data_IF_409867803338
#
_entry.id   IF_409867803338
#
_cell.length_a   1.000
_cell.length_b   1.000
_cell.length_c   1.000
_cell.angle_alpha   90.00
_cell.angle_beta   90.00
_cell.angle_gamma   90.00
#
_symmetry.space_group_name_H-M   'P 1'
#
loop_
_entity.id
_entity.type
_entity.pdbx_description
1 polymer ?
#
# COMPACT_ATOMS: atom_id res chain seq x y z
N UNK A 1 4.65 3.38 19.50
CA UNK A 1 3.47 2.83 19.23
C UNK A 1 3.32 2.86 17.65
N UNK A 2 3.17 1.68 17.25
CA UNK A 2 2.68 1.85 16.09
C UNK A 2 1.36 2.45 15.48
N UNK A 3 1.19 4.02 14.84
CA UNK A 3 -0.18 4.54 14.16
C UNK A 3 -0.93 3.03 13.47
N UNK A 4 -2.34 2.85 14.30
CA UNK A 4 -3.39 2.08 14.09
C UNK A 4 -3.82 2.81 12.53
N UNK A 5 -3.71 1.86 11.37
CA UNK A 5 -3.53 2.27 9.80
C UNK A 5 -5.39 1.88 9.28
N UNK A 6 -6.37 2.43 9.21
CA UNK A 6 -7.22 1.48 8.85
C UNK A 6 -7.50 1.06 7.55
N UNK A 7 -7.44 -0.09 7.27
CA UNK A 7 -7.85 -0.26 6.04
C UNK A 7 -9.40 -1.07 5.47
N UNK A 8 -9.85 -0.48 4.42
CA UNK A 8 -10.91 -1.06 3.78
C UNK A 8 -11.28 -1.11 2.45
N UNK A 9 -11.87 -2.57 2.16
CA UNK A 9 -11.89 -3.29 0.81
C UNK A 9 -13.43 -2.91 0.78
N UNK A 10 -13.73 -2.45 -0.23
CA UNK A 10 -15.00 -2.59 -1.11
C UNK A 10 -15.10 -3.52 -2.41
N UNK A 11 -15.99 -4.84 -2.73
CA UNK A 11 -15.87 -5.79 -3.10
C UNK A 11 -17.01 -6.29 -3.86
N UNK A 12 -17.56 -5.72 -4.93
CA UNK A 12 -18.75 -5.63 -5.63
C UNK A 12 -19.10 -6.87 -5.83
N UNK A 13 -20.50 -7.12 -6.00
CA UNK A 13 -20.68 -8.43 -6.38
C UNK A 13 -20.04 -9.08 -8.07
N UNK A 14 -19.46 -10.20 -8.15
CA UNK A 14 -18.97 -10.73 -9.37
C UNK A 14 -18.84 -11.72 -9.56
N UNK A 15 -18.73 -12.24 -11.11
CA UNK A 15 -19.22 -13.92 -11.62
C UNK A 15 -17.84 -14.38 -12.16
N UNK A 16 -16.69 -13.33 -11.30
CA UNK A 16 -15.33 -14.21 -11.47
C UNK A 16 -15.51 -15.22 -10.74
N UNK A 17 -14.61 -15.93 -10.82
CA UNK A 17 -13.96 -17.61 -10.45
C UNK A 17 -13.39 -17.43 -8.89
N UNK A 18 -12.59 -16.26 -8.65
CA UNK A 18 -12.09 -15.62 -7.90
C UNK A 18 -13.11 -15.42 -6.40
N UNK A 19 -14.35 -14.42 -6.77
CA UNK A 19 -15.52 -13.92 -6.33
C UNK A 19 -15.66 -14.80 -4.89
N UNK A 20 -15.55 -15.97 -4.62
CA UNK A 20 -15.81 -17.01 -3.90
C UNK A 20 -14.82 -16.92 -2.37
N UNK A 21 -13.65 -17.01 -3.11
CA UNK A 21 -12.80 -17.21 -2.23
C UNK A 21 -12.58 -15.32 -1.62
N UNK A 22 -12.65 -14.45 -2.61
CA UNK A 22 -12.18 -13.19 -1.85
C UNK A 22 -13.52 -12.91 -0.65
N UNK A 23 -14.82 -13.20 -1.13
CA UNK A 23 -15.82 -13.19 -0.16
C UNK A 23 -15.94 -13.83 1.23
N UNK A 24 -15.04 -14.92 1.12
CA UNK A 24 -14.72 -15.78 2.19
C UNK A 24 -13.70 -15.11 3.19
N UNK A 25 -12.61 -14.82 2.79
CA UNK A 25 -11.84 -13.46 3.24
C UNK A 25 -12.19 -12.45 3.66
N UNK A 26 -12.64 -12.26 2.86
CA UNK A 26 -13.60 -10.25 2.90
C UNK A 26 -14.46 -11.01 4.61
N UNK A 27 -15.22 -11.75 4.83
CA UNK A 27 -15.66 -12.09 5.93
C UNK A 27 -15.16 -12.36 7.28
N UNK A 28 -13.83 -12.80 7.09
CA UNK A 28 -13.14 -13.23 8.24
C UNK A 28 -12.43 -11.54 8.78
N UNK A 29 -12.70 -10.26 8.62
CA UNK A 29 -12.31 -9.36 8.29
C UNK A 29 -12.56 -8.97 9.74
N UNK A 30 -12.08 -8.09 10.95
CA UNK A 30 -12.76 -8.19 12.14
C UNK A 30 -13.90 -6.84 11.78
N UNK A 31 -14.03 -6.33 10.77
CA UNK A 31 -15.22 -5.83 10.31
C UNK A 31 -15.81 -5.83 9.05
N UNK A 32 -17.27 -6.74 9.00
CA UNK A 32 -17.58 -6.66 8.03
C UNK A 32 -18.96 -6.18 7.23
N UNK A 33 -19.60 -5.87 6.24
CA UNK A 33 -20.58 -5.01 5.94
C UNK A 33 -20.88 -5.72 4.69
N UNK A 34 -23.06 -5.81 4.67
CA UNK A 34 -22.93 -5.63 3.39
C UNK A 34 -23.77 -4.64 2.86
N UNK A 35 -23.40 -4.07 1.58
CA UNK A 35 -24.43 -2.61 1.71
C UNK A 35 -24.85 -2.71 -0.32
N UNK A 36 -25.83 -2.37 0.03
CA UNK A 36 -26.71 -2.12 -1.63
C UNK A 36 -26.09 -1.06 -2.37
N UNK A 37 -25.51 -1.39 -3.43
CA UNK A 37 -25.52 -0.26 -4.57
C UNK A 37 -26.21 -0.21 -5.54
N UNK A 38 -27.39 0.20 -5.23
CA UNK A 38 -28.25 0.36 -6.32
C UNK A 38 -29.04 -1.17 -6.25
N UNK A 39 -29.05 -2.45 -7.20
CA UNK A 39 -29.11 -3.38 -7.15
C UNK A 39 -28.28 -4.82 -7.09
N UNK A 40 -27.26 -4.02 -7.05
CA UNK A 40 -26.25 -5.16 -7.09
C UNK A 40 -25.64 -5.12 -5.12
N UNK A 41 -24.98 -6.43 -4.82
CA UNK A 41 -24.69 -5.99 -3.18
C UNK A 41 -23.26 -5.78 -3.41
N UNK A 42 -22.56 -5.10 -2.21
CA UNK A 42 -21.44 -4.64 -2.50
C UNK A 42 -20.93 -5.12 -1.08
N UNK A 43 -19.87 -5.97 -0.86
CA UNK A 43 -19.25 -6.72 0.55
C UNK A 43 -17.98 -5.35 1.14
N UNK A 44 -17.76 -4.77 2.38
CA UNK A 44 -17.24 -4.04 2.62
C UNK A 44 -16.22 -5.11 3.55
N UNK A 45 -15.22 -5.31 3.74
CA UNK A 45 -14.27 -5.65 4.60
C UNK A 45 -13.59 -4.57 4.88
N UNK A 46 -13.41 -4.49 6.50
CA UNK A 46 -12.63 -3.39 7.40
C UNK A 46 -11.96 -3.71 8.02
N UNK A 47 -10.40 -3.07 8.46
CA UNK A 47 -9.18 -3.35 9.03
C UNK A 47 -8.86 -2.43 10.32
N UNK A 48 -10.13 -2.16 11.56
CA UNK A 48 -9.22 -0.64 12.00
C UNK A 48 -7.83 -0.29 12.48
N UNK A 49 -7.31 -1.80 12.50
CA UNK A 49 -5.33 -1.75 12.48
C UNK A 49 -5.15 -2.83 11.81
N UNK A 50 -4.66 -2.17 10.73
CA UNK A 50 -4.11 -3.21 9.48
C UNK A 50 -2.46 -4.33 9.96
N UNK A 51 -2.07 -3.78 11.26
CA UNK A 51 -0.65 -4.41 11.80
C UNK A 51 -1.19 -5.74 12.14
N UNK A 52 -2.60 -6.10 13.55
CA UNK A 52 -3.27 -7.02 13.75
C UNK A 52 -3.73 -7.70 12.31
N UNK A 53 -3.60 -7.64 11.25
CA UNK A 53 -4.19 -8.55 10.34
C UNK A 53 -3.67 -8.39 9.07
N UNK A 54 -1.80 -8.61 9.21
CA UNK A 54 -1.43 -8.50 7.55
C UNK A 54 -1.78 -9.90 6.66
N UNK A 55 -1.04 -11.31 7.36
CA UNK A 55 -1.76 -12.01 6.70
C UNK A 55 -2.62 -12.35 6.00
N UNK A 56 -4.30 -11.98 6.85
CA UNK A 56 -5.69 -11.82 5.91
C UNK A 56 -5.75 -10.72 5.06
N UNK A 57 -5.27 -9.42 5.52
CA UNK A 57 -5.04 -8.33 4.50
C UNK A 57 -4.20 -8.95 2.96
N UNK A 58 -3.10 -9.57 3.45
CA UNK A 58 -1.99 -9.81 2.14
C UNK A 58 -2.84 -10.63 1.52
N UNK A 59 -3.43 -12.14 1.92
CA UNK A 59 -4.45 -13.13 1.13
C UNK A 59 -5.51 -12.40 0.73
N UNK A 60 -6.20 -11.27 0.89
CA UNK A 60 -7.38 -11.03 0.22
C UNK A 60 -7.01 -9.99 -1.06
N UNK A 61 -5.91 -9.19 -0.34
CA UNK A 61 -5.73 -7.99 -1.28
C UNK A 61 -5.40 -8.85 -3.11
N UNK A 62 -3.79 -10.18 -2.47
CA UNK A 62 -4.05 -10.94 -3.59
C UNK A 62 -5.10 -11.68 -4.30
N UNK A 63 -5.87 -12.19 -3.89
CA UNK A 63 -7.49 -12.51 -4.14
C UNK A 63 -7.73 -11.77 -5.07
N UNK A 64 -8.08 -10.18 -4.60
CA UNK A 64 -8.76 -9.68 -4.99
C UNK A 64 -8.23 -8.44 -6.40
N UNK A 65 -6.89 -8.90 -6.60
CA UNK A 65 -6.52 -8.50 -7.86
C UNK A 65 -6.95 -8.96 -8.74
N UNK A 66 -7.48 -10.02 -9.11
CA UNK A 66 -8.18 -10.84 -9.94
C UNK A 66 -9.64 -10.46 -10.44
N UNK A 67 -10.37 -9.58 -9.48
CA UNK A 67 -11.38 -8.89 -9.47
C UNK A 67 -11.41 -8.19 -10.37
N UNK A 68 -12.88 -7.38 -11.40
CA UNK A 68 -13.14 -6.12 -10.84
C UNK A 68 -13.59 -5.45 -10.34
N UNK A 69 -13.03 -3.93 -10.53
CA UNK A 69 -14.08 -2.97 -9.63
C UNK A 69 -13.86 -2.83 -8.14
N UNK A 70 -13.14 -3.88 -7.66
CA UNK A 70 -12.23 -3.69 -6.36
C UNK A 70 -11.72 -2.42 -6.21
N UNK A 71 -12.52 -2.08 -4.57
CA UNK A 71 -11.60 -0.59 -4.13
C UNK A 71 -11.44 -1.55 -3.25
N UNK A 72 -9.94 -0.26 -2.86
CA UNK A 72 -9.22 -0.43 -1.73
C UNK A 72 -8.52 0.84 -0.73
N UNK A 73 -9.00 1.35 -0.03
CA UNK A 73 -8.14 2.64 0.77
C UNK A 73 -7.69 2.59 2.26
N UNK A 74 -6.98 2.90 2.20
CA UNK A 74 -5.97 3.04 3.53
C UNK A 74 -6.17 4.60 3.87
N UNK A 75 -6.41 4.84 5.20
CA UNK A 75 -6.62 6.12 5.97
C UNK A 75 -7.67 7.15 4.97
N UNK A 76 -8.85 6.36 4.46
CA UNK A 76 -9.66 7.15 3.64
C UNK A 76 -9.07 7.45 2.56
N UNK A 77 -7.74 6.98 1.70
CA UNK A 77 -7.29 7.32 0.91
C UNK A 77 -7.38 6.16 0.10
N UNK A 78 -8.29 6.41 -1.45
CA UNK A 78 -7.73 5.21 -2.35
C UNK A 78 -5.96 5.08 -2.45
N UNK A 79 -6.07 3.71 -3.11
CA UNK A 79 -4.67 2.95 -3.19
C UNK A 79 -5.34 2.77 -4.72
N UNK A 80 -4.36 3.40 -5.52
CA UNK A 80 -4.18 3.46 -6.88
C UNK A 80 -3.71 2.28 -7.59
N UNK A 81 -2.68 1.68 -6.83
CA UNK A 81 -2.12 0.55 -7.39
C UNK A 81 -1.47 -0.64 -6.62
N UNK A 82 -2.65 -1.92 -6.39
CA UNK A 82 -2.80 -3.12 -5.59
C UNK A 82 -1.40 -3.89 -6.02
N UNK A 83 -0.70 -3.61 -6.34
CA UNK A 83 0.94 -4.39 -6.78
C UNK A 83 2.06 -3.39 -6.36
N UNK A 84 1.89 -2.39 -6.15
CA UNK A 84 2.64 -1.63 -5.27
C UNK A 84 1.95 -1.31 -3.62
N UNK A 85 0.99 -1.50 -3.23
CA UNK A 85 0.72 -1.14 -1.99
C UNK A 85 0.96 -2.61 -1.27
N UNK A 86 0.77 -3.65 -2.28
CA UNK A 86 0.82 -5.16 -1.99
C UNK A 86 2.25 -5.70 -1.18
N UNK A 87 3.25 -4.81 -2.06
CA UNK A 87 4.75 -4.87 -2.21
C UNK A 87 5.16 -3.88 -0.54
N UNK A 88 4.64 -2.27 -0.88
CA UNK A 88 5.04 -1.81 0.14
C UNK A 88 4.64 -2.86 1.71
N UNK A 89 2.94 -3.38 1.53
CA UNK A 89 2.98 -3.74 2.83
C UNK A 89 3.82 -5.00 3.29
N UNK A 90 3.85 -5.81 2.48
CA UNK A 90 5.32 -6.55 2.51
C UNK A 90 6.49 -6.50 3.49
N UNK A 91 7.07 -5.18 2.54
CA UNK A 91 7.73 -4.45 3.14
C UNK A 91 8.04 -3.95 4.70
N UNK A 92 7.04 -3.26 4.84
CA UNK A 92 6.73 -2.94 6.05
C UNK A 92 6.24 -4.03 7.36
N UNK A 93 5.81 -4.94 7.15
CA UNK A 93 5.82 -6.11 7.73
C UNK A 93 6.75 -6.91 8.23
N UNK A 94 7.48 -7.03 7.15
CA UNK A 94 8.87 -7.39 7.40
C UNK A 94 9.87 -6.91 8.20
N UNK A 95 9.54 -5.63 7.97
CA UNK A 95 10.31 -4.39 8.56
C UNK A 95 10.63 -4.90 10.34
N UNK A 96 8.95 -4.66 10.72
CA UNK A 96 8.37 -5.06 12.06
C UNK A 96 9.07 -6.30 13.27
N UNK A 97 9.70 -6.93 12.38
CA UNK A 97 10.31 -8.48 12.93
C UNK A 97 12.20 -7.98 12.99
N UNK A 98 12.73 -6.87 12.25
CA UNK A 98 14.02 -6.48 12.23
C UNK A 98 14.72 -5.35 13.77
N UNK A 99 15.59 -5.81 14.15
CA UNK A 99 16.42 -4.68 15.38
C UNK A 99 16.02 -3.29 14.99
N UNK A 100 16.30 -3.52 13.47
CA UNK A 100 16.61 -1.97 12.90
C UNK A 100 15.96 -1.69 11.83
N UNK A 101 13.85 -1.35 11.59
CA UNK A 101 12.95 -1.52 10.56
C UNK A 101 13.68 -0.15 9.76
N UNK A 102 14.42 0.86 10.33
CA UNK A 102 14.90 1.86 9.01
C UNK A 102 15.92 1.15 8.31
N UNK A 103 16.85 0.63 8.67
CA UNK A 103 17.56 -0.06 7.88
C UNK A 103 17.39 -1.49 7.10
N UNK A 104 16.43 -2.03 7.23
CA UNK A 104 15.68 -3.01 6.56
C UNK A 104 15.01 -2.18 5.61
N UNK A 105 14.31 -1.21 5.91
CA UNK A 105 13.82 -0.43 4.23
C UNK A 105 14.78 0.03 3.39
N UNK A 106 15.79 0.40 4.57
CA UNK A 106 17.14 0.83 3.42
C UNK A 106 17.53 0.22 2.14
N UNK A 107 17.73 -1.16 2.89
CA UNK A 107 18.72 -2.60 2.25
C UNK A 107 17.27 -2.80 1.20
N UNK A 108 16.22 -2.46 1.66
CA UNK A 108 15.31 -3.27 0.56
C UNK A 108 14.57 -2.48 -0.76
N UNK A 109 15.02 -0.95 -0.09
CA UNK A 109 14.87 0.07 -1.20
C UNK A 109 16.42 -0.01 -2.34
N UNK A 110 17.40 -0.40 -1.73
CA UNK A 110 18.84 -0.78 -2.46
C UNK A 110 18.60 -1.70 -3.26
N UNK A 111 18.25 -2.71 -3.35
CA UNK A 111 18.02 -4.10 -3.63
C UNK A 111 16.98 -3.68 -5.12
N UNK A 112 15.92 -2.97 -4.75
CA UNK A 112 15.19 -3.04 -5.74
C UNK A 112 15.53 -1.34 -6.93
N UNK A 113 15.90 -0.71 -6.52
CA UNK A 113 17.32 0.09 -7.20
C UNK A 113 18.23 -0.43 -8.07
N UNK A 114 18.79 -2.01 -7.67
CA UNK A 114 19.59 -2.88 -8.45
C UNK A 114 18.85 -3.27 -9.60
N UNK A 115 17.60 -3.78 -9.44
CA UNK A 115 16.92 -4.73 -9.97
C UNK A 115 16.25 -4.00 -11.54
N UNK A 116 15.05 -2.39 -11.11
CA UNK A 116 14.63 -1.82 -12.05
C UNK A 116 15.69 -1.20 -12.98
N UNK A 117 15.77 -1.19 -13.94
CA UNK A 117 16.26 -0.57 -15.08
C UNK A 117 16.01 1.22 -14.77
N UNK A 118 16.15 1.64 -13.81
CA UNK A 118 16.49 3.05 -12.90
C UNK A 118 17.53 3.36 -13.53
N UNK A 119 18.25 4.33 -14.20
CA UNK A 119 19.48 4.50 -14.28
C UNK A 119 19.96 5.06 -12.97
N UNK A 120 19.49 5.64 -12.24
CA UNK A 120 20.31 6.56 -11.20
C UNK A 120 19.74 5.62 -10.02
N UNK A 121 21.22 5.25 -9.17
CA UNK A 121 21.82 4.76 -8.41
C UNK A 121 21.24 5.31 -6.86
N UNK A 122 21.12 6.25 -6.93
CA UNK A 122 20.61 7.41 -5.22
C UNK A 122 19.37 7.17 -5.19
N UNK A 123 18.65 6.13 -4.62
CA UNK A 123 17.48 6.13 -4.41
C UNK A 123 17.68 6.34 -2.69
N UNK A 124 17.32 7.98 -2.20
CA UNK A 124 17.17 8.22 -0.94
C UNK A 124 15.86 8.50 0.24
N UNK A 125 14.90 7.31 -0.24
CA UNK A 125 14.17 6.78 0.28
C UNK A 125 14.09 5.37 1.55
N UNK A 126 13.60 5.76 2.53
CA UNK A 126 13.82 4.64 3.50
C UNK A 126 12.27 3.80 3.51
N UNK A 127 11.75 4.05 2.40
CA UNK A 127 10.55 2.76 2.00
C UNK A 127 10.77 2.61 0.28
N UNK A 128 10.78 2.00 -0.67
CA UNK A 128 11.24 1.03 -1.69
C UNK A 128 10.05 2.12 -2.41
N UNK A 129 9.92 3.43 -2.69
CA UNK A 129 9.14 3.75 -3.53
C UNK A 129 9.21 5.23 -4.10
N UNK A 130 10.37 5.57 -3.69
CA UNK A 130 10.61 7.03 -3.80
C UNK A 130 12.20 7.47 -4.37
N UNK A 131 11.98 7.53 -5.67
CA UNK A 131 13.75 7.56 -5.99
C UNK A 131 13.92 8.52 -6.42
N UNK A 132 15.27 8.75 -6.87
CA UNK A 132 16.25 10.49 -6.68
C UNK A 132 15.49 11.08 -8.07
N UNK A 133 15.40 9.98 -9.52
CA UNK A 133 14.56 10.94 -10.89
C UNK A 133 13.36 11.57 -10.53
N UNK A 134 12.20 10.94 -9.15
CA UNK A 134 11.26 11.38 -8.94
C UNK A 134 11.76 12.99 -7.82
N UNK A 135 13.00 12.98 -7.42
CA UNK A 135 13.24 13.77 -6.64
C UNK A 135 13.74 15.32 -7.54
N UNK A 136 14.68 14.84 -8.63
CA UNK A 136 15.05 15.18 -9.82
C UNK A 136 14.29 16.08 -10.48
N UNK A 137 13.00 15.90 -10.66
CA UNK A 137 12.25 16.67 -11.75
C UNK A 137 11.90 17.59 -10.69
N UNK A 138 11.80 17.47 -9.22
CA UNK A 138 11.59 18.93 -8.41
C UNK A 138 12.41 19.62 -8.07
N UNK A 139 14.04 18.95 -8.41
CA UNK A 139 14.89 20.14 -8.45
C UNK A 139 15.37 20.88 -9.55
N UNK A 140 15.05 20.55 -10.70
CA UNK A 140 14.98 21.57 -12.21
C UNK A 140 14.30 22.30 -12.26
N UNK A 141 13.22 22.36 -11.12
CA UNK A 141 12.21 23.79 -11.05
C UNK A 141 13.36 24.76 -9.62
N UNK A 142 14.52 24.08 -9.75
CA UNK A 142 15.40 25.39 -8.92
C UNK A 142 15.03 25.49 -7.36
N UNK A 143 14.09 24.89 -6.52
CA UNK A 143 14.02 24.81 -5.10
C UNK A 143 14.23 23.20 -4.43
N UNK A 144 14.43 23.73 -3.28
CA UNK A 144 14.39 21.67 -2.16
C UNK A 144 12.76 21.69 -2.65
N UNK A 145 12.73 20.29 -2.96
CA UNK A 145 11.28 19.63 -2.75
C UNK A 145 10.30 20.43 -1.80
N UNK A 146 9.73 21.04 -2.57
CA UNK A 146 8.74 21.31 -0.74
C UNK A 146 8.17 20.23 -0.56
N UNK A 147 7.20 20.09 0.44
CA UNK A 147 7.30 19.09 1.62
C UNK A 147 5.97 18.74 1.03
N UNK A 148 5.04 19.13 0.39
CA UNK A 148 3.78 19.06 -0.71
C UNK A 148 4.33 18.25 -1.58
N UNK A 149 5.20 18.17 -2.69
CA UNK A 149 6.10 17.13 -3.21
C UNK A 149 6.27 15.65 -2.90
N UNK A 150 6.83 16.03 -1.89
CA UNK A 150 7.62 14.65 -0.86
C UNK A 150 6.36 13.98 -0.98
N UNK A 151 5.29 14.69 -0.30
CA UNK A 151 4.16 13.50 0.03
C UNK A 151 3.32 13.44 -1.16
N UNK A 152 3.83 14.19 -2.51
CA UNK A 152 2.85 13.85 -3.87
C UNK A 152 3.45 12.31 -4.15
N UNK A 153 4.59 12.37 -4.09
CA UNK A 153 5.64 11.32 -4.89
C UNK A 153 5.49 10.49 -3.79
N UNK A 154 4.88 10.26 -2.34
CA UNK A 154 4.95 9.30 -1.64
C UNK A 154 3.54 8.56 -1.87
N UNK A 155 2.76 9.39 -2.16
CA UNK A 155 1.05 8.77 -2.26
C UNK A 155 1.24 8.28 -3.72
N UNK A 156 1.92 8.63 -4.56
CA UNK A 156 1.91 8.15 -6.06
C UNK A 156 2.86 6.05 -6.22
N UNK A 157 4.14 6.58 -4.93
CA UNK A 157 4.75 5.43 -4.45
C UNK A 157 3.55 4.21 -3.51
N UNK A 158 2.08 4.72 -3.13
CA UNK A 158 1.91 3.92 -2.04
C UNK A 158 2.36 3.72 -0.78
N UNK A 159 3.35 4.64 -0.48
CA UNK A 159 4.24 4.55 1.27
C UNK A 159 3.59 5.91 1.93
N UNK A 160 2.84 6.72 1.60
CA UNK A 160 2.56 7.65 2.52
C UNK A 160 1.87 7.38 3.71
N UNK A 161 1.35 6.41 3.73
CA UNK A 161 0.71 6.04 4.59
C UNK A 161 1.97 5.23 6.05
N UNK A 162 2.97 4.90 5.43
CA UNK A 162 3.39 3.66 5.99
C UNK A 162 4.17 4.39 7.24
N UNK A 163 4.16 3.67 8.60
CA UNK A 163 4.40 4.40 9.20
C UNK A 163 6.29 4.56 9.64
N UNK A 164 6.78 3.62 8.44
CA UNK A 164 8.61 3.66 8.52
C UNK A 164 8.90 4.65 7.01
N UNK A 165 7.93 5.63 6.75
CA UNK A 165 8.29 6.60 6.12
C UNK A 165 8.89 8.06 6.95
N UNK A 166 10.11 8.66 6.55
CA UNK A 166 10.62 9.43 7.21
C UNK A 166 10.83 10.10 5.76
N UNK A 167 9.90 11.55 5.38
CA UNK A 167 9.70 12.61 5.03
C UNK A 167 11.09 13.80 5.82
N UNK A 168 11.60 14.10 4.81
CA UNK A 168 13.01 15.73 5.35
C UNK A 168 12.05 16.64 5.91
#
# INVERSE_FOLDING_TARGET
>A
MSRAMRLVLRIPQSDSEAFPLVLSLARSAPMFRTETEGRTPAYTAIFPDLSLSFDLVERLIGAAGELPNVQVSIDERPVEGLTKFLSALRCYRESLTELDPWAHCARQAARIGEAGDCPDRACVAQCQFICVRCLQVVREIGAPPVRAQLKAIAIQAEVEWCPNLRMP
#
